data_IF_220212967824
#
_entry.id   IF_220212967824
#
_cell.length_a   1.000
_cell.length_b   1.000
_cell.length_c   1.000
_cell.angle_alpha   90.00
_cell.angle_beta   90.00
_cell.angle_gamma   90.00
#
_symmetry.space_group_name_H-M   'P 1'
#
loop_
_entity.id
_entity.type
_entity.pdbx_description
1 polymer ?
#
# COMPACT_ATOMS: atom_id res chain seq x y z
N UNK A 1 5.51 -6.84 8.85
CA UNK A 1 6.73 -6.95 9.14
C UNK A 1 6.70 -4.83 8.77
N UNK A 2 7.84 -4.16 8.90
CA UNK A 2 7.61 -2.82 9.68
C UNK A 2 7.91 -2.05 8.00
N UNK A 3 8.66 -2.42 7.13
CA UNK A 3 9.05 -2.07 6.00
C UNK A 3 8.15 -1.93 4.55
N UNK A 4 6.70 -2.59 5.03
CA UNK A 4 5.80 -2.70 3.67
C UNK A 4 6.48 -4.29 3.05
N UNK A 5 8.03 -4.96 2.66
CA UNK A 5 8.32 -5.96 1.98
C UNK A 5 7.22 -7.21 1.67
N UNK A 6 6.59 -7.62 2.87
CA UNK A 6 5.48 -8.95 2.61
C UNK A 6 3.97 -8.50 1.79
N UNK A 7 3.44 -6.85 1.66
CA UNK A 7 2.65 -6.57 1.71
C UNK A 7 2.96 -6.27 0.63
N UNK A 8 4.33 -5.96 -0.52
CA UNK A 8 4.91 -5.60 -1.78
C UNK A 8 4.74 -6.80 -2.55
N UNK A 9 5.23 -8.31 -2.00
CA UNK A 9 5.19 -9.01 -2.40
C UNK A 9 4.17 -9.84 -2.98
N UNK A 10 3.24 -9.50 -1.93
CA UNK A 10 1.66 -9.77 -2.10
C UNK A 10 1.01 -9.29 -3.23
N UNK A 11 1.24 -7.75 -3.32
CA UNK A 11 0.93 -7.12 -4.28
C UNK A 11 1.03 -7.20 -5.65
N UNK A 12 2.56 -7.49 -5.29
CA UNK A 12 3.12 -8.31 -6.86
C UNK A 12 2.29 -9.14 -7.30
N UNK A 13 2.23 -10.20 -6.60
CA UNK A 13 1.05 -11.61 -7.07
C UNK A 13 -0.15 -11.15 -7.28
N UNK A 14 -1.20 -10.61 -6.68
CA UNK A 14 -2.05 -9.77 -7.07
C UNK A 14 -2.81 -9.18 -7.80
N UNK A 15 -1.85 -7.64 -8.70
CA UNK A 15 -1.34 -7.19 -9.53
C UNK A 15 -1.46 -7.99 -10.39
N UNK A 16 -0.41 -9.26 -10.78
CA UNK A 16 -0.02 -9.76 -12.03
C UNK A 16 -1.00 -10.69 -12.06
N UNK A 17 -1.82 -11.35 -11.19
CA UNK A 17 -3.31 -12.30 -11.80
C UNK A 17 -4.53 -11.15 -11.81
N UNK A 18 -4.35 -9.72 -11.29
CA UNK A 18 -5.81 -8.81 -11.48
C UNK A 18 -5.57 -8.71 -13.02
N UNK A 19 -4.49 -8.11 -13.41
CA UNK A 19 -4.16 -8.05 -15.08
C UNK A 19 -3.73 -8.41 -16.08
N UNK A 20 -3.07 -9.78 -15.57
CA UNK A 20 -2.87 -10.43 -16.59
C UNK A 20 -1.47 -10.46 -17.68
N UNK A 21 -0.87 -9.48 -16.24
CA UNK A 21 0.69 -9.34 -17.01
C UNK A 21 1.73 -9.21 -15.54
N UNK A 22 2.57 -9.28 -15.88
CA UNK A 22 3.65 -9.78 -14.66
C UNK A 22 4.40 -8.53 -14.26
N UNK A 23 3.88 -8.07 -12.82
CA UNK A 23 4.13 -6.83 -11.99
C UNK A 23 5.14 -7.83 -11.34
N UNK A 24 6.37 -7.72 -11.22
CA UNK A 24 7.44 -8.10 -10.51
C UNK A 24 7.75 -7.42 -9.22
N UNK A 25 7.88 -7.87 -7.97
CA UNK A 25 7.99 -7.02 -6.80
C UNK A 25 9.10 -5.88 -6.52
N UNK A 26 10.07 -6.17 -7.79
CA UNK A 26 10.91 -4.77 -7.41
C UNK A 26 10.17 -4.02 -8.33
N UNK A 27 9.10 -3.94 -9.32
CA UNK A 27 8.23 -3.08 -9.58
C UNK A 27 7.15 -2.07 -8.60
N UNK A 28 6.95 -3.10 -7.73
CA UNK A 28 6.14 -2.71 -6.61
C UNK A 28 6.51 -1.53 -5.68
N UNK A 29 5.97 -0.73 -5.96
CA UNK A 29 6.68 1.03 -4.52
C UNK A 29 6.13 0.79 -3.44
N UNK A 30 6.83 0.12 -2.36
CA UNK A 30 6.38 0.18 -0.96
C UNK A 30 7.49 1.02 0.42
N UNK A 31 6.67 1.92 1.00
CA UNK A 31 6.53 2.86 1.99
C UNK A 31 5.92 1.23 3.42
N UNK A 32 6.91 1.70 4.26
CA UNK A 32 6.40 0.96 5.56
C UNK A 32 5.60 1.66 6.75
N UNK A 33 5.47 1.19 7.50
CA UNK A 33 5.50 1.91 8.95
C UNK A 33 6.00 2.91 10.17
N UNK A 34 7.41 2.10 9.48
CA UNK A 34 8.35 3.14 10.64
C UNK A 34 8.64 4.13 10.79
N UNK A 35 7.76 4.96 9.90
CA UNK A 35 8.20 6.48 9.97
C UNK A 35 6.57 6.83 10.57
N UNK A 36 5.66 6.29 11.08
CA UNK A 36 4.51 6.70 11.33
C UNK A 36 4.82 7.26 12.78
N UNK A 37 4.39 8.54 13.43
CA UNK A 37 4.26 8.57 14.94
C UNK A 37 3.29 8.33 15.30
N UNK A 38 3.41 8.12 16.40
CA UNK A 38 1.58 7.93 17.50
C UNK A 38 0.67 9.16 17.17
N UNK A 39 1.37 10.61 16.95
CA UNK A 39 0.31 11.54 16.90
C UNK A 39 -0.46 11.58 15.74
N UNK A 40 0.60 10.45 14.23
CA UNK A 40 -0.59 10.83 13.13
C UNK A 40 -1.86 9.55 13.61
N UNK A 41 -1.38 8.61 14.08
CA UNK A 41 -3.01 8.02 14.71
C UNK A 41 -3.68 8.38 15.44
N UNK A 42 -2.96 9.01 16.46
CA UNK A 42 -4.31 10.05 17.23
C UNK A 42 -4.75 10.89 16.18
N UNK A 43 -4.23 11.79 15.66
CA UNK A 43 -4.74 12.97 14.21
C UNK A 43 -5.85 12.00 13.52
N UNK A 44 -5.87 10.73 12.73
CA UNK A 44 -6.49 9.82 12.01
C UNK A 44 -7.51 9.59 12.97
N UNK A 45 -7.44 9.56 14.20
CA UNK A 45 -8.93 9.05 14.96
C UNK A 45 -9.67 10.32 15.18
N UNK A 46 -8.57 11.31 15.39
CA UNK A 46 -9.46 12.18 15.47
C UNK A 46 -10.62 13.04 14.52
N UNK A 47 -9.77 12.50 13.66
CA UNK A 47 -10.51 13.06 12.26
C UNK A 47 -11.94 11.82 11.69
N UNK A 48 -11.85 10.67 12.42
CA UNK A 48 -12.86 9.57 12.16
C UNK A 48 -12.06 8.27 10.91
N UNK A 49 -10.94 8.70 11.55
CA UNK A 49 -10.29 7.48 10.31
C UNK A 49 -9.40 6.53 10.92
N UNK A 50 -8.99 5.54 10.66
CA UNK A 50 -7.86 4.54 11.03
C UNK A 50 -6.49 4.35 10.23
N UNK A 51 -5.13 4.11 10.47
CA UNK A 51 -4.26 4.50 9.95
C UNK A 51 -4.14 2.84 9.66
N UNK A 52 -4.03 2.18 7.78
CA UNK A 52 -3.61 1.46 7.71
C UNK A 52 -2.25 1.29 6.49
N UNK A 53 -1.77 -0.03 6.10
CA UNK A 53 -0.81 -0.34 5.60
C UNK A 53 -1.99 -0.95 3.85
N UNK A 54 -1.95 -0.14 2.87
CA UNK A 54 -2.63 -0.43 1.99
C UNK A 54 -1.77 -1.47 1.05
N UNK A 55 -1.81 -2.15 0.14
CA UNK A 55 -1.74 -2.56 -1.15
C UNK A 55 -2.68 -2.54 -2.00
N UNK A 56 -2.32 -1.60 -3.17
CA UNK A 56 -2.79 -1.00 -4.14
C UNK A 56 -2.54 -1.39 -5.33
N UNK A 57 -3.33 -1.73 -6.43
CA UNK A 57 -2.92 -1.99 -7.70
C UNK A 57 -3.79 -1.89 -8.52
N UNK A 58 -3.79 -0.89 -9.63
CA UNK A 58 -4.75 -0.01 -10.59
C UNK A 58 -4.27 0.28 -11.93
N UNK A 59 -5.49 0.17 -12.47
CA UNK A 59 -4.96 0.79 -14.25
C UNK A 59 -4.37 1.87 -13.99
N UNK A 60 -3.37 2.85 -14.53
CA UNK A 60 -3.60 4.23 -14.60
C UNK A 60 -3.35 4.43 -16.43
N UNK A 61 -3.41 5.71 -17.03
CA UNK A 61 -2.98 5.55 -18.44
C UNK A 61 -1.46 5.39 -18.48
N UNK A 62 -1.71 4.50 -19.70
CA UNK A 62 -0.51 3.76 -20.31
C UNK A 62 0.40 2.49 -19.49
N UNK A 63 -0.42 2.02 -18.12
CA UNK A 63 -0.30 1.08 -17.52
C UNK A 63 -0.85 0.68 -16.32
N UNK A 64 0.25 0.12 -15.27
CA UNK A 64 -1.01 -0.57 -14.00
C UNK A 64 0.56 0.36 -12.72
N UNK A 65 -0.02 0.65 -12.12
CA UNK A 65 0.20 1.65 -10.99
C UNK A 65 0.54 0.34 -9.97
N UNK A 66 1.08 -0.13 -8.84
CA UNK A 66 1.12 -1.37 -8.08
C UNK A 66 1.82 -0.44 -6.68
N UNK A 67 1.72 -0.31 -4.99
CA UNK A 67 2.32 0.45 -4.52
C UNK A 67 1.31 -0.30 -2.97
N UNK A 68 2.62 -0.08 -2.63
CA UNK A 68 2.06 -0.27 -0.94
C UNK A 68 2.59 0.94 -0.22
N UNK A 69 1.77 1.59 1.41
CA UNK A 69 1.66 2.46 1.78
C UNK A 69 0.99 2.62 2.72
N UNK A 70 1.17 3.35 3.77
CA UNK A 70 0.20 3.73 4.87
C UNK A 70 -0.90 4.68 4.48
N UNK A 71 -2.10 4.85 4.58
CA UNK A 71 -3.18 5.74 4.13
C UNK A 71 -4.53 5.34 5.29
N UNK A 72 -4.89 6.61 5.76
CA UNK A 72 -6.29 6.89 6.02
C UNK A 72 -7.64 6.10 5.46
N UNK A 73 -7.74 5.26 6.33
CA UNK A 73 -8.88 4.78 5.71
C UNK A 73 -10.11 5.09 6.76
N UNK A 74 -11.56 5.53 6.14
CA UNK A 74 -12.37 5.87 7.42
C UNK A 74 -12.82 4.60 8.40
N UNK A 75 -13.11 4.78 10.09
CA UNK A 75 -13.24 3.85 10.89
C UNK A 75 -13.81 3.09 11.02
#
# INVERSE_FOLDING_TARGET
DVSGADAASKASILASLAFGTWVGPARVHAEGIDGLDVRDIAFARDLGYVVKLLAVAERVHGGISARVHPAMVPG
#
